data_IF_430031545110
#
_entry.id   IF_430031545110
#
_cell.length_a   1.000
_cell.length_b   1.000
_cell.length_c   1.000
_cell.angle_alpha   90.00
_cell.angle_beta   90.00
_cell.angle_gamma   90.00
#
_symmetry.space_group_name_H-M   'P 1'
#
loop_
_entity.id
_entity.type
_entity.pdbx_description
1 polymer ?
#
# COMPACT_ATOMS: atom_id res chain seq x y z
N UNK A 1 -3.35 -7.81 -3.21
CA UNK A 1 -2.58 -7.43 -4.35
C UNK A 1 -1.66 -5.68 -3.49
N UNK A 2 -0.07 -5.34 -3.50
CA UNK A 2 0.18 -4.55 -2.89
C UNK A 2 -0.18 -3.60 -3.92
N UNK A 3 -0.43 -2.34 -4.16
CA UNK A 3 -0.63 -1.34 -4.56
C UNK A 3 0.40 0.12 -4.01
N UNK A 4 -0.03 1.29 -4.36
CA UNK A 4 0.71 2.58 -4.05
C UNK A 4 -0.69 3.44 -3.53
N UNK A 5 -0.30 3.91 -1.99
CA UNK A 5 -1.19 5.02 -2.10
C UNK A 5 -1.38 5.79 -2.87
N UNK A 6 -2.81 6.05 -3.09
CA UNK A 6 -3.31 7.84 -3.54
C UNK A 6 -2.41 8.81 -3.40
N UNK A 7 -2.61 9.15 -2.29
CA UNK A 7 -1.78 10.19 -1.66
C UNK A 7 0.33 10.46 -2.46
N UNK A 8 0.42 9.05 -2.36
CA UNK A 8 1.98 9.11 -3.03
C UNK A 8 2.15 8.81 -4.64
N UNK A 9 0.85 8.79 -5.37
CA UNK A 9 0.72 8.89 -6.45
C UNK A 9 -0.01 10.06 -7.08
N UNK A 10 -0.19 11.00 -6.05
CA UNK A 10 -0.56 12.82 -6.45
C UNK A 10 0.67 13.41 -6.28
N UNK A 11 1.29 12.92 -5.30
CA UNK A 11 2.51 13.86 -4.80
C UNK A 11 3.77 13.88 -5.63
N UNK A 12 4.73 14.56 -5.35
CA UNK A 12 5.76 15.36 -6.47
C UNK A 12 6.36 13.94 -7.01
N UNK A 13 6.51 12.88 -5.91
CA UNK A 13 7.07 11.40 -6.43
C UNK A 13 6.96 10.79 -7.58
N UNK A 14 5.39 11.61 -8.23
CA UNK A 14 5.38 10.61 -9.80
C UNK A 14 5.82 11.41 -10.14
N UNK A 15 6.56 12.62 -10.71
CA UNK A 15 7.50 13.16 -11.84
C UNK A 15 9.22 12.25 -11.51
N UNK A 16 9.33 11.21 -11.11
CA UNK A 16 10.58 10.28 -10.80
C UNK A 16 10.32 8.95 -10.71
N UNK A 17 8.83 8.42 -10.28
CA UNK A 17 8.72 7.19 -9.99
C UNK A 17 7.11 6.58 -11.60
N UNK A 18 6.82 7.45 -12.02
CA UNK A 18 5.43 7.83 -12.95
C UNK A 18 5.23 6.35 -13.66
N UNK A 19 6.45 6.39 -14.41
CA UNK A 19 6.03 4.23 -14.81
C UNK A 19 5.58 3.29 -13.30
N UNK A 20 6.52 3.62 -12.45
CA UNK A 20 6.04 2.55 -11.62
C UNK A 20 4.30 2.32 -11.22
N UNK A 21 4.13 3.80 -10.64
CA UNK A 21 2.95 4.00 -10.37
C UNK A 21 1.78 3.66 -11.43
N UNK A 22 2.24 4.01 -12.70
CA UNK A 22 1.14 3.45 -13.74
C UNK A 22 1.39 2.04 -13.75
N UNK A 23 2.07 1.22 -14.10
CA UNK A 23 2.35 0.26 -13.73
C UNK A 23 1.45 -0.41 -12.78
N UNK A 24 1.80 0.24 -11.72
CA UNK A 24 1.46 -0.53 -10.10
C UNK A 24 -0.91 -0.04 -10.30
N UNK A 25 -1.10 1.07 -11.07
CA UNK A 25 -2.67 1.14 -11.36
C UNK A 25 -3.01 -0.04 -12.70
N UNK A 26 -2.59 0.03 -13.63
CA UNK A 26 -2.52 -1.05 -14.54
C UNK A 26 -3.01 -2.49 -13.66
N UNK A 27 -1.74 -2.62 -13.34
CA UNK A 27 -2.01 -4.13 -12.29
C UNK A 27 -3.30 -4.38 -10.89
N UNK A 28 -3.74 -2.86 -10.74
CA UNK A 28 -4.72 -2.86 -9.59
C UNK A 28 -5.99 -3.08 -10.57
N UNK A 29 -6.33 -2.85 -11.84
CA UNK A 29 -7.56 -2.92 -12.83
C UNK A 29 -7.04 -4.19 -13.24
N UNK A 30 -6.23 -4.83 -13.22
CA UNK A 30 -6.73 -6.44 -13.88
C UNK A 30 -6.91 -7.22 -12.86
N UNK A 31 -6.40 -6.96 -11.43
CA UNK A 31 -7.14 -7.55 -10.48
C UNK A 31 -8.65 -7.57 -10.03
N UNK A 32 -8.91 -5.98 -10.17
CA UNK A 32 -10.56 -5.86 -9.99
C UNK A 32 -11.26 -6.16 -11.50
N UNK A 33 -10.55 -6.72 -12.33
CA UNK A 33 -11.37 -6.87 -13.51
C UNK A 33 -11.23 -8.27 -13.72
N UNK A 34 -10.32 -9.45 -13.56
CA UNK A 34 -10.25 -10.68 -13.04
C UNK A 34 -11.33 -11.29 -11.98
N UNK A 35 -10.69 -10.49 -10.85
CA UNK A 35 -11.54 -11.29 -9.63
C UNK A 35 -12.23 -10.56 -8.80
N UNK A 36 -12.72 -8.98 -9.24
CA UNK A 36 -13.57 -8.09 -8.68
C UNK A 36 -12.80 -7.64 -7.23
N UNK A 37 -13.72 -6.45 -6.90
CA UNK A 37 -13.47 -5.86 -5.76
C UNK A 37 -14.04 -6.46 -4.70
N UNK A 38 -14.94 -7.50 -4.53
CA UNK A 38 -15.43 -7.92 -3.51
C UNK A 38 -14.71 -9.35 -2.88
N UNK A 39 -14.36 -9.94 -4.21
CA UNK A 39 -13.24 -11.03 -3.65
C UNK A 39 -11.83 -11.09 -3.80
N UNK A 40 -11.14 -9.21 -4.07
CA UNK A 40 -9.94 -9.42 -3.91
C UNK A 40 -9.60 -7.97 -2.82
N UNK A 41 -8.51 -8.23 -1.99
CA UNK A 41 -8.22 -7.24 -0.84
C UNK A 41 -7.06 -6.32 -2.00
N UNK A 42 -6.80 -5.17 -2.15
CA UNK A 42 -6.12 -4.27 -2.63
C UNK A 42 -5.58 -3.70 -1.73
N UNK A 43 -4.07 -3.42 -1.01
CA UNK A 43 -3.83 -2.82 -0.15
C UNK A 43 -3.01 -1.42 -0.69
N UNK A 44 -2.85 -0.61 -0.29
CA UNK A 44 -2.34 0.88 -1.10
C UNK A 44 -1.71 1.49 -0.08
N UNK A 45 -0.17 1.32 0.43
CA UNK A 45 0.55 1.76 1.71
C UNK A 45 0.89 2.65 0.92
N UNK A 46 1.66 3.77 2.33
CA UNK A 46 2.23 4.94 1.75
C UNK A 46 3.74 4.26 1.70
N UNK A 47 4.78 5.00 2.70
CA UNK A 47 6.07 4.40 2.70
C UNK A 47 5.86 3.57 3.65
N UNK A 48 6.68 2.19 3.37
CA UNK A 48 6.73 1.32 4.24
C UNK A 48 8.12 1.64 5.20
N UNK A 49 7.82 1.08 6.18
CA UNK A 49 9.18 1.41 7.32
C UNK A 49 9.68 0.56 7.02
N UNK A 50 10.65 0.58 7.33
CA UNK A 50 11.58 -0.93 8.14
C UNK A 50 12.65 -0.73 7.48
N UNK A 51 13.78 -1.68 7.56
CA UNK A 51 15.45 -1.80 7.14
C UNK A 51 16.06 -2.92 7.62
N UNK A 52 16.81 -3.61 7.47
CA UNK A 52 18.23 -4.09 8.63
C UNK A 52 18.79 -2.93 9.69
N UNK A 53 18.84 -4.25 10.29
CA UNK A 53 19.45 -3.53 11.63
C UNK A 53 21.07 -2.61 10.90
N UNK A 54 20.66 -1.10 11.26
CA UNK A 54 21.80 -0.04 10.79
C UNK A 54 21.47 0.50 9.37
N UNK A 55 20.69 -0.21 8.75
CA UNK A 55 20.05 0.90 7.68
C UNK A 55 20.28 2.14 7.89
N UNK A 56 20.85 2.95 7.09
CA UNK A 56 19.77 4.66 6.99
C UNK A 56 19.20 4.82 5.50
N UNK A 57 18.35 4.56 5.59
CA UNK A 57 16.90 4.74 3.91
C UNK A 57 17.11 6.61 4.04
N UNK A 58 16.88 7.08 2.74
CA UNK A 58 16.47 8.58 2.69
C UNK A 58 15.34 8.52 3.15
N UNK A 59 15.20 9.77 3.83
CA UNK A 59 14.21 10.22 4.60
C UNK A 59 12.58 10.03 3.25
N UNK A 60 11.50 9.93 3.57
CA UNK A 60 10.13 10.15 2.83
C UNK A 60 10.27 11.31 2.07
N UNK A 61 9.35 11.23 1.50
CA UNK A 61 8.57 12.50 0.65
C UNK A 61 7.80 13.39 1.50
N UNK A 62 8.20 14.58 1.86
CA UNK A 62 7.60 15.46 2.87
C UNK A 62 6.59 15.20 2.99
N UNK A 63 5.50 15.49 4.07
CA UNK A 63 4.30 15.40 5.14
C UNK A 63 3.75 14.02 5.05
N UNK A 64 4.43 13.02 4.48
CA UNK A 64 3.73 11.64 4.59
C UNK A 64 4.31 10.41 5.86
N UNK A 65 3.41 9.74 6.35
CA UNK A 65 3.75 9.35 7.77
C UNK A 65 3.92 7.90 6.94
N UNK A 66 4.57 7.30 7.32
CA UNK A 66 5.37 5.48 6.66
C UNK A 66 4.22 4.63 7.74
N UNK A 67 3.89 3.25 6.81
CA UNK A 67 3.31 2.20 7.28
C UNK A 67 4.05 1.64 8.15
N UNK A 68 3.78 0.91 9.40
CA UNK A 68 4.81 0.10 10.15
C UNK A 68 4.73 -1.82 9.04
N UNK A 69 5.93 -2.18 8.79
CA UNK A 69 5.70 -3.40 8.57
C UNK A 69 4.65 -4.54 8.71
N UNK A 70 4.54 -4.56 10.08
CA UNK A 70 3.94 -5.14 11.38
C UNK A 70 2.34 -5.06 10.77
N UNK A 71 1.87 -3.73 10.53
CA UNK A 71 0.51 -3.55 10.43
C UNK A 71 0.08 -3.80 8.96
N UNK A 72 0.81 -3.60 8.22
CA UNK A 72 1.42 -4.42 6.69
C UNK A 72 1.02 -5.71 6.18
N UNK A 73 1.46 -6.23 7.19
CA UNK A 73 1.69 -7.88 7.06
C UNK A 73 -0.23 -8.18 7.85
N UNK A 74 -0.27 -7.87 8.95
CA UNK A 74 -1.56 -8.02 9.39
C UNK A 74 -2.70 -8.13 8.51
N UNK A 75 -2.61 -6.72 7.67
CA UNK A 75 -3.71 -6.41 6.82
C UNK A 75 -3.51 -7.52 5.53
N UNK A 76 -2.63 -7.49 4.97
CA UNK A 76 -2.14 -9.09 4.30
C UNK A 76 -2.83 -9.95 4.63
N UNK A 77 -2.08 -10.44 5.88
CA UNK A 77 -2.92 -11.99 6.84
C UNK A 77 -4.54 -11.90 6.55
N UNK A 78 -4.96 -10.81 6.77
CA UNK A 78 -6.28 -10.50 7.26
C UNK A 78 -6.96 -10.81 5.51
N UNK A 79 -6.31 -10.47 4.36
CA UNK A 79 -7.05 -10.54 2.87
C UNK A 79 -6.47 -12.10 3.06
N UNK A 80 -5.28 -12.64 3.11
CA UNK A 80 -5.35 -13.99 2.66
C UNK A 80 -6.05 -15.15 3.58
N UNK A 81 -6.55 -14.97 4.80
CA UNK A 81 -7.42 -15.69 5.41
C UNK A 81 -9.09 -15.35 5.37
N UNK A 82 -9.10 -14.67 4.48
CA UNK A 82 -10.57 -14.23 3.70
C UNK A 82 -11.39 -13.40 5.07
N UNK A 83 -10.60 -12.55 5.76
CA UNK A 83 -11.10 -11.87 6.61
C UNK A 83 -11.60 -10.23 6.06
N UNK A 84 -10.83 -9.89 5.47
CA UNK A 84 -10.70 -8.56 4.63
C UNK A 84 -10.80 -8.58 3.20
N UNK A 85 -11.42 -7.92 2.94
CA UNK A 85 -11.67 -7.60 1.38
C UNK A 85 -11.67 -6.07 0.79
N UNK A 86 -11.52 -5.61 -0.58
CA UNK A 86 -11.82 -4.70 -1.17
C UNK A 86 -10.14 -3.68 -1.04
N UNK A 87 -10.71 -2.36 -0.99
CA UNK A 87 -10.34 -1.57 -0.87
C UNK A 87 -8.84 -1.04 0.80
N UNK A 88 -7.67 -0.75 0.66
CA UNK A 88 -7.26 -0.04 2.09
C UNK A 88 -6.25 0.95 1.52
N UNK A 89 -6.26 2.14 1.55
CA UNK A 89 -5.62 3.24 1.27
C UNK A 89 -5.13 4.07 2.28
N UNK A 90 -3.17 4.42 2.25
CA UNK A 90 -3.08 5.04 3.36
C UNK A 90 -2.27 4.40 4.52
N UNK A 91 -2.12 5.38 5.39
CA UNK A 91 -1.74 5.09 6.75
C UNK A 91 -3.05 4.72 7.70
N UNK A 92 -3.68 5.85 7.54
CA UNK A 92 -4.75 5.32 8.57
C UNK A 92 -5.72 4.50 8.35
N UNK A 93 -5.78 4.24 6.88
CA UNK A 93 -6.88 2.63 6.13
C UNK A 93 -6.13 1.66 7.14
N UNK A 94 -4.58 1.53 7.10
CA UNK A 94 -3.85 0.53 7.27
C UNK A 94 -3.83 0.08 8.67
N UNK A 95 -3.85 0.86 9.48
CA UNK A 95 -3.55 1.34 11.04
C UNK A 95 -4.62 0.51 11.18
N UNK A 96 -6.28 1.34 10.96
CA UNK A 96 -7.42 0.69 11.35
C UNK A 96 -7.69 -0.66 10.99
N UNK A 97 -7.54 -1.10 10.22
CA UNK A 97 -7.01 -2.46 9.55
C UNK A 97 -6.94 -3.72 9.53
N UNK A 98 -5.57 -3.00 10.66
CA UNK A 98 -4.09 -4.01 11.26
C UNK A 98 -4.70 -4.20 12.62
N UNK A 99 -6.19 -3.51 13.33
CA UNK A 99 -6.61 -3.68 14.54
C UNK A 99 -5.89 -2.53 15.93
N UNK A 100 -5.79 -1.30 14.87
CA UNK A 100 -4.62 -0.77 16.07
C UNK A 100 -3.32 -0.76 16.77
#
# INVERSE_FOLDING_TARGET
YISVASELANSPAKFILGEYFKGKAEAESAIQKDFGGEASLIIKPSIVEGGPPGEIRPPGPPGMTAVPVVALAKVAVAGATGNLKGTVDGYNAIISAAGG
#
